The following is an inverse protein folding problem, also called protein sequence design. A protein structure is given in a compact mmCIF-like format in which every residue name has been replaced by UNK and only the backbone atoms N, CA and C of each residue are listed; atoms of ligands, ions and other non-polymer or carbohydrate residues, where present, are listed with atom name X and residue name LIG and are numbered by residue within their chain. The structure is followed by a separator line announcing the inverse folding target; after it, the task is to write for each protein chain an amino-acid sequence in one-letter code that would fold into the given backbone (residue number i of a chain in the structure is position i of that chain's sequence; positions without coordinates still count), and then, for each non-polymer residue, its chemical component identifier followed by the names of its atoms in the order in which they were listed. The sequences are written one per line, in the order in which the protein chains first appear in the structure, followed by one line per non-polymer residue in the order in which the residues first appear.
data_IF_049173602305
#
_entry.id   IF_049173602305
#
_cell.length_a   1.000
_cell.length_b   1.000
_cell.length_c   1.000
_cell.angle_alpha   90.00
_cell.angle_beta   90.00
_cell.angle_gamma   90.00
#
_symmetry.space_group_name_H-M   'P 1'
#
loop_
_entity.id
_entity.type
_entity.pdbx_description
1 polymer ?
#
# COMPACT_ATOMS: atom_id res chain seq x y z
N UNK A 1 4.84 5.88 -22.79
CA UNK A 1 4.34 5.18 -23.83
C UNK A 1 3.47 4.51 -24.08
N UNK A 2 2.92 4.79 -25.09
CA UNK A 2 1.42 4.23 -25.24
C UNK A 2 1.73 2.70 -26.10
N UNK A 3 0.31 2.18 -25.54
CA UNK A 3 0.49 0.30 -25.63
C UNK A 3 -0.83 0.04 -26.17
N UNK A 4 -0.44 -0.31 -27.25
CA UNK A 4 -1.78 -1.45 -27.95
C UNK A 4 -1.76 -2.46 -27.09
N UNK A 5 -3.22 -2.78 -26.65
CA UNK A 5 -3.31 -4.17 -25.98
C UNK A 5 -4.18 -5.08 -27.00
N UNK A 6 -3.25 -6.03 -26.77
CA UNK A 6 -4.09 -7.43 -27.76
C UNK A 6 -3.98 -8.68 -26.48
N UNK A 7 -4.80 -9.55 -25.99
CA UNK A 7 -4.92 -10.23 -24.61
C UNK A 7 -5.12 -11.82 -25.64
N UNK A 8 -4.03 -12.90 -25.83
CA UNK A 8 -4.73 -14.08 -26.22
C UNK A 8 -5.56 -14.96 -25.33
N UNK A 9 -6.67 -15.12 -26.00
CA UNK A 9 -7.62 -15.65 -24.85
C UNK A 9 -8.00 -16.98 -24.65
N UNK A 10 -6.74 -17.48 -25.26
CA UNK A 10 -6.96 -19.02 -24.82
C UNK A 10 -5.07 -19.54 -24.28
N UNK A 11 -5.13 -21.07 -23.96
CA UNK A 11 -3.87 -21.11 -23.44
C UNK A 11 -3.84 -21.62 -21.83
N UNK A 12 -2.32 -21.98 -21.58
CA UNK A 12 -1.73 -21.82 -20.41
C UNK A 12 -1.13 -21.12 -20.05
N UNK A 13 -1.13 -20.22 -18.62
CA UNK A 13 -0.45 -19.11 -18.36
C UNK A 13 0.16 -19.40 -17.18
N UNK A 14 0.98 -19.48 -16.67
CA UNK A 14 1.83 -20.01 -15.28
C UNK A 14 2.47 -18.38 -14.97
N UNK A 15 1.56 -17.46 -13.78
CA UNK A 15 1.83 -16.63 -13.52
C UNK A 15 3.20 -16.09 -12.19
N UNK A 16 3.80 -15.67 -12.01
CA UNK A 16 4.33 -14.95 -11.32
C UNK A 16 4.06 -13.74 -10.62
N UNK A 17 3.44 -14.05 -9.54
CA UNK A 17 2.84 -12.52 -9.26
C UNK A 17 4.11 -11.93 -8.14
N UNK A 18 3.88 -10.29 -8.32
CA UNK A 18 5.13 -9.82 -7.48
C UNK A 18 4.63 -9.77 -5.87
N UNK A 19 5.54 -9.55 -5.18
CA UNK A 19 5.75 -9.71 -3.89
C UNK A 19 4.57 -8.56 -2.96
N UNK A 20 4.35 -8.85 -2.40
CA UNK A 20 2.51 -7.86 -1.73
C UNK A 20 3.11 -6.72 -1.26
N UNK A 21 3.18 -5.82 -2.03
CA UNK A 21 3.42 -4.19 -1.36
C UNK A 21 2.76 -3.96 -0.28
N UNK A 22 1.91 -4.13 0.57
CA UNK A 22 1.57 -3.90 1.68
C UNK A 22 1.91 -4.80 3.22
N UNK A 23 2.36 -6.01 2.38
CA UNK A 23 3.26 -6.83 3.18
C UNK A 23 4.70 -6.38 3.26
N UNK A 24 5.22 -6.38 2.06
CA UNK A 24 6.71 -5.85 2.13
C UNK A 24 6.67 -4.59 3.06
N UNK A 25 6.05 -3.49 2.61
CA UNK A 25 6.47 -2.36 3.45
C UNK A 25 6.08 -2.17 4.73
N UNK A 26 5.66 -3.03 5.49
CA UNK A 26 5.20 -3.23 6.87
C UNK A 26 6.41 -4.21 7.11
N UNK A 27 6.46 -5.12 6.62
CA UNK A 27 8.07 -5.80 6.89
C UNK A 27 9.24 -5.12 7.26
N UNK A 28 9.59 -4.23 6.12
CA UNK A 28 10.61 -3.58 5.91
C UNK A 28 11.23 -2.71 6.86
N UNK A 29 9.49 -2.02 7.29
CA UNK A 29 9.64 -0.67 8.96
C UNK A 29 9.95 -1.63 10.12
N UNK A 30 9.19 -3.24 10.04
CA UNK A 30 9.42 -4.06 11.20
C UNK A 30 10.93 -4.75 11.25
N UNK A 31 11.25 -4.83 10.07
CA UNK A 31 12.86 -5.39 10.14
C UNK A 31 13.80 -4.29 10.49
N UNK A 32 13.67 -2.84 10.17
CA UNK A 32 14.35 -1.84 10.25
C UNK A 32 14.25 -1.28 11.64
N UNK A 33 13.43 -1.47 12.56
CA UNK A 33 13.08 -1.60 14.18
C UNK A 33 13.93 -2.51 14.84
N UNK A 34 13.81 -3.84 14.19
CA UNK A 34 14.77 -4.77 14.95
C UNK A 34 15.68 -4.77 14.87
N UNK A 35 16.75 -4.74 13.50
CA UNK A 35 17.97 -4.64 13.49
C UNK A 35 18.25 -4.43 11.87
N UNK A 36 19.92 -4.07 11.84
CA UNK A 36 20.81 -4.15 10.59
C UNK A 36 20.35 -5.74 9.79
N UNK A 37 20.58 -6.71 10.37
CA UNK A 37 20.34 -7.79 9.86
C UNK A 37 19.01 -8.24 9.14
N UNK A 38 18.20 -7.53 10.11
CA UNK A 38 16.78 -8.39 10.06
C UNK A 38 16.18 -7.35 8.78
N UNK A 39 16.51 -6.41 8.43
CA UNK A 39 16.87 -5.41 7.12
C UNK A 39 16.88 -6.08 6.29
N UNK A 40 18.42 -6.16 6.19
CA UNK A 40 18.89 -6.86 5.15
C UNK A 40 18.55 -8.47 4.76
N UNK A 41 17.64 -8.69 5.66
CA UNK A 41 17.20 -10.34 5.42
C UNK A 41 15.24 -9.80 4.71
N UNK A 42 14.60 -8.64 5.28
CA UNK A 42 13.92 -8.20 4.26
C UNK A 42 13.92 -7.99 2.83
N UNK A 43 14.74 -7.54 2.98
CA UNK A 43 15.56 -6.78 1.42
C UNK A 43 15.71 -7.69 0.73
N UNK A 44 16.18 -8.90 1.14
CA UNK A 44 16.63 -10.22 0.19
C UNK A 44 15.69 -10.60 0.30
N UNK A 45 14.48 -10.83 0.51
CA UNK A 45 13.38 -11.55 0.05
C UNK A 45 12.74 -10.83 -0.62
N UNK A 46 12.79 -9.88 -1.07
CA UNK A 46 12.01 -8.91 -2.01
C UNK A 46 12.60 -8.68 -3.64
N UNK A 47 12.77 -10.89 -4.31
CA UNK A 47 13.48 -10.77 -5.26
C UNK A 47 13.05 -10.12 -6.22
N UNK A 48 11.36 -9.52 -6.96
CA UNK A 48 11.33 -8.43 -7.49
C UNK A 48 10.53 -7.30 -7.28
N UNK A 49 11.62 -6.29 -6.90
CA UNK A 49 10.59 -4.78 -6.16
C UNK A 49 9.50 -4.35 -7.27
N UNK A 50 8.65 -3.59 -6.78
CA UNK A 50 8.00 -2.85 -7.60
C UNK A 50 8.91 -1.36 -7.16
N UNK A 51 8.36 -0.04 -8.10
CA UNK A 51 9.16 0.92 -7.43
C UNK A 51 8.74 1.63 -5.79
N UNK A 52 7.19 1.51 -5.55
CA UNK A 52 7.23 1.89 -4.10
C UNK A 52 7.93 1.07 -3.51
N UNK A 53 8.07 0.03 -3.12
CA UNK A 53 9.09 -0.84 -2.37
C UNK A 53 10.48 -0.84 -2.60
N UNK A 54 10.87 -0.47 -3.90
CA UNK A 54 12.71 -0.48 -4.15
C UNK A 54 12.36 1.42 -3.29
N UNK A 55 11.48 1.83 -3.10
CA UNK A 55 11.93 3.32 -2.84
C UNK A 55 12.35 3.50 -1.19
N UNK A 56 11.09 2.72 -0.68
CA UNK A 56 11.50 2.63 0.62
C UNK A 56 12.68 1.36 0.82
N UNK A 57 12.94 0.29 0.76
CA UNK A 57 14.02 -0.37 0.92
C UNK A 57 15.31 0.35 0.76
N UNK A 58 15.14 1.74 -0.45
CA UNK A 58 16.43 2.49 -0.37
C UNK A 58 16.57 3.66 0.64
N UNK A 59 15.47 4.13 0.91
CA UNK A 59 15.21 5.12 1.75
C UNK A 59 15.88 4.58 3.66
N UNK A 60 15.84 2.94 3.92
CA UNK A 60 15.99 2.54 4.27
C UNK A 60 17.28 1.96 4.85
N UNK A 61 17.85 1.73 3.98
CA UNK A 61 19.45 1.50 3.60
C UNK A 61 20.14 2.27 3.25
N UNK A 62 19.74 3.32 2.56
CA UNK A 62 21.23 4.16 2.66
C UNK A 62 21.58 5.35 3.54
N UNK A 63 20.46 5.35 4.38
CA UNK A 63 21.11 6.27 5.70
C UNK A 63 21.83 4.85 6.75
N UNK A 64 22.77 4.17 6.70
CA UNK A 64 23.30 3.16 6.97
C UNK A 64 23.42 2.70 8.76
N UNK A 65 23.61 4.13 9.78
CA UNK A 65 23.83 4.34 11.03
C UNK A 65 22.96 4.18 11.57
N UNK A 66 22.06 3.25 11.75
CA UNK A 66 20.95 2.64 12.85
C UNK A 66 21.63 2.43 14.45
N UNK A 67 22.90 2.39 14.73
CA UNK A 67 22.97 2.23 15.53
C UNK A 67 22.95 3.06 16.94
N UNK A 68 21.60 3.72 17.11
CA UNK A 68 21.11 4.53 17.94
C UNK A 68 19.53 4.39 18.20
N UNK A 69 19.12 3.40 17.98
CA UNK A 69 17.74 3.33 17.93
C UNK A 69 17.01 2.32 19.27
N UNK A 70 17.60 1.27 19.64
CA UNK A 70 17.59 0.45 20.60
C UNK A 70 18.43 -0.34 21.65
N UNK A 71 18.67 0.91 22.38
CA UNK A 71 18.54 0.93 23.78
C UNK A 71 17.08 0.56 24.28
N UNK A 72 16.71 -0.44 23.94
CA UNK A 72 15.21 -1.29 24.87
C UNK A 72 15.98 -1.46 26.46
N UNK A 73 15.56 -0.45 27.46
CA UNK A 73 15.78 -0.64 28.65
C UNK A 73 15.61 -2.15 29.01
N UNK A 74 15.99 -3.11 28.65
CA UNK A 74 15.82 -4.24 29.62
C UNK A 74 16.49 -3.78 31.02
N UNK A 75 15.97 -3.56 31.62
CA UNK A 75 16.24 -3.13 33.66
C UNK A 75 16.47 -4.97 33.47
N UNK A 76 17.57 -5.44 33.49
CA UNK A 76 18.61 -6.53 34.45
C UNK A 76 19.81 -6.76 33.84
N UNK A 77 20.72 -6.16 34.31
CA UNK A 77 21.93 -6.55 34.57
C UNK A 77 22.86 -6.93 33.20
N UNK A 78 23.29 -5.95 32.76
CA UNK A 78 24.63 -6.00 32.34
C UNK A 78 25.59 -4.51 32.33
N UNK A 79 26.22 -4.71 33.32
CA UNK A 79 27.77 -3.92 33.89
C UNK A 79 28.32 -3.20 32.50
N UNK A 80 28.40 -1.50 32.71
CA UNK A 80 29.28 -0.83 31.85
C UNK A 80 30.56 -1.17 31.25
N UNK A 81 30.68 -0.90 29.92
CA UNK A 81 31.67 -0.87 29.29
C UNK A 81 32.61 0.34 28.99
N UNK A 82 33.18 1.10 29.52
CA UNK A 82 33.80 2.25 29.42
C UNK A 82 34.18 2.61 28.00
N UNK A 83 33.38 3.84 27.66
CA UNK A 83 33.63 4.85 26.45
C UNK A 83 34.89 5.21 27.01
N UNK A 84 35.96 5.91 25.64
CA UNK A 84 36.83 7.09 25.43
C UNK A 84 36.52 8.43 25.12
N UNK A 85 36.51 9.19 25.88
CA UNK A 85 36.78 10.60 26.09
C UNK A 85 35.96 11.38 24.21
N UNK A 86 35.05 12.19 25.21
CA UNK A 86 34.71 13.40 24.40
C UNK A 86 36.16 14.20 24.58
N UNK A 87 35.86 15.52 23.57
CA UNK A 87 36.41 17.11 24.14
C UNK A 87 35.01 17.97 23.70
N UNK A 88 34.75 18.60 24.84
CA UNK A 88 33.73 19.41 25.29
C UNK A 88 34.08 21.18 24.72
N UNK A 89 34.05 21.67 23.48
CA UNK A 89 33.68 23.01 23.64
C UNK A 89 32.33 23.72 23.79
N UNK A 90 32.34 24.26 24.58
CA UNK A 90 31.51 25.68 24.92
C UNK A 90 31.54 26.76 24.29
N UNK A 91 30.76 27.87 23.51
CA UNK A 91 29.94 28.92 23.37
C UNK A 91 29.47 29.25 22.42
N UNK A 92 28.10 30.19 22.84
CA UNK A 92 27.57 30.70 22.18
C UNK A 92 27.46 31.31 21.09
N UNK A 93 26.64 31.34 20.11
CA UNK A 93 26.03 32.06 19.10
C UNK A 93 24.49 31.44 18.21
N UNK A 94 23.63 32.09 17.95
CA UNK A 94 22.37 31.98 17.34
C UNK A 94 22.50 30.95 16.18
N UNK A 95 21.89 30.00 16.12
CA UNK A 95 21.59 29.24 15.35
C UNK A 95 21.07 29.09 13.91
N UNK A 96 22.09 29.64 13.00
CA UNK A 96 22.31 29.62 11.53
C UNK A 96 22.77 28.56 10.93
N UNK A 97 23.49 27.41 11.34
CA UNK A 97 23.92 26.46 11.63
C UNK A 97 23.19 24.86 11.53
N UNK A 98 21.87 25.24 12.25
CA UNK A 98 21.16 23.53 12.12
C UNK A 98 20.11 23.53 10.86
N UNK A 99 19.92 24.67 10.74
CA UNK A 99 19.48 25.32 8.95
C UNK A 99 20.09 24.52 8.02
N UNK A 100 21.33 24.39 8.01
CA UNK A 100 21.74 23.63 6.78
C UNK A 100 22.31 22.07 7.02
N UNK A 101 21.98 21.94 8.15
CA UNK A 101 22.39 20.48 7.77
C UNK A 101 20.90 19.56 7.33
N UNK A 102 19.79 20.00 7.16
CA UNK A 102 19.03 19.16 6.52
C UNK A 102 19.34 19.29 4.97
N UNK A 103 20.18 19.86 4.48
CA UNK A 103 20.04 20.36 2.81
C UNK A 103 20.79 19.51 2.39
N UNK A 104 21.66 19.02 3.33
CA UNK A 104 22.73 17.71 2.85
C UNK A 104 22.28 16.87 2.20
N UNK A 105 22.88 16.44 0.37
CA UNK A 105 22.03 15.15 -0.18
C UNK A 105 22.18 14.22 0.70
N UNK A 106 22.52 13.97 1.36
CA UNK A 106 22.48 12.37 2.39
C UNK A 106 21.39 12.47 3.06
N UNK A 107 20.88 13.71 3.53
CA UNK A 107 19.58 14.08 4.40
C UNK A 107 18.10 13.97 3.78
N UNK A 108 18.27 14.14 2.44
CA UNK A 108 17.06 13.82 1.19
C UNK A 108 16.29 12.82 0.99
N UNK A 109 15.45 12.53 1.18
CA UNK A 109 13.98 11.47 0.69
C UNK A 109 13.32 11.39 0.15
N UNK A 110 13.32 11.14 -1.26
CA UNK A 110 12.46 11.17 -2.28
C UNK A 110 11.74 10.20 -2.60
N UNK A 111 10.42 9.73 -2.14
CA UNK A 111 9.78 8.59 -2.08
C UNK A 111 8.82 8.39 -3.39
N UNK A 112 8.89 9.90 -4.05
CA UNK A 112 8.48 9.50 -5.40
C UNK A 112 6.83 9.54 -5.09
N UNK A 113 5.71 8.78 -6.04
CA UNK A 113 4.66 8.09 -5.78
C UNK A 113 3.98 7.13 -4.88
N UNK A 114 5.14 6.75 -4.01
CA UNK A 114 4.92 5.59 -2.95
C UNK A 114 4.61 6.34 -1.77
N UNK A 115 3.25 6.55 -1.50
CA UNK A 115 1.91 7.08 -0.88
C UNK A 115 2.23 6.23 0.56
N UNK A 116 2.72 5.17 0.70
CA UNK A 116 2.66 3.97 1.94
C UNK A 116 4.12 3.90 2.39
N UNK A 117 5.04 4.67 1.51
CA UNK A 117 6.48 4.76 1.98
C UNK A 117 6.30 5.95 2.62
N UNK A 118 5.64 6.80 2.10
CA UNK A 118 5.84 8.45 2.46
C UNK A 118 5.41 8.68 4.17
N UNK A 119 4.00 7.55 4.24
CA UNK A 119 3.60 7.70 5.78
C UNK A 119 4.51 6.69 6.91
N UNK A 120 4.92 5.96 5.89
CA UNK A 120 5.44 5.10 6.73
C UNK A 120 6.95 5.49 7.51
N UNK A 121 7.93 5.97 6.54
CA UNK A 121 8.78 6.38 6.77
C UNK A 121 8.51 7.64 7.75
N UNK A 122 7.50 8.60 7.62
CA UNK A 122 7.31 10.00 8.39
C UNK A 122 7.35 9.57 10.20
N UNK A 123 7.17 8.33 10.28
CA UNK A 123 6.70 7.94 11.73
C UNK A 123 8.21 6.96 12.29
N UNK A 124 8.29 6.11 10.84
CA UNK A 124 9.82 5.09 11.54
C UNK A 124 11.06 6.84 11.39
N UNK A 125 10.91 7.71 10.98
CA UNK A 125 11.97 8.71 10.80
C UNK A 125 11.77 9.60 12.00
N UNK A 126 10.47 10.19 12.26
CA UNK A 126 10.57 10.41 13.45
C UNK A 126 10.93 9.94 14.91
N UNK A 127 11.20 8.56 14.63
CA UNK A 127 11.44 8.18 16.17
C UNK A 127 13.54 7.57 16.41
N UNK A 128 13.39 8.07 15.32
CA UNK A 128 15.49 8.04 14.97
C UNK A 128 15.96 8.96 15.58
N UNK A 129 16.45 8.62 16.59
CA UNK A 129 16.98 9.87 17.64
C UNK A 129 18.42 10.84 17.02
N UNK A 130 18.49 11.61 16.56
CA UNK A 130 19.64 12.65 16.47
C UNK A 130 19.41 12.93 14.60
N UNK A 131 18.67 12.36 14.04
CA UNK A 131 18.66 12.27 12.54
C UNK A 131 17.73 13.72 12.30
N UNK A 132 17.84 13.99 11.30
CA UNK A 132 17.20 15.54 10.53
C UNK A 132 16.98 14.65 9.11
N UNK A 133 15.74 14.81 8.55
CA UNK A 133 15.81 14.25 6.86
C UNK A 133 14.79 15.18 6.37
N UNK A 134 14.57 15.75 5.34
CA UNK A 134 13.85 16.00 4.34
C UNK A 134 13.10 14.81 3.41
N UNK A 135 11.71 14.61 3.24
CA UNK A 135 11.42 13.51 3.03
C UNK A 135 9.99 14.37 2.49
N UNK A 136 10.06 14.13 0.94
CA UNK A 136 9.56 14.53 -0.12
C UNK A 136 9.26 13.24 -1.11
N UNK A 137 8.11 13.40 -2.30
CA UNK A 137 7.91 13.08 -3.18
C UNK A 137 7.70 13.68 -4.62
N UNK A 138 6.55 13.22 -5.42
CA UNK A 138 6.63 13.91 -6.86
C UNK A 138 5.37 14.32 -6.44
N UNK A 139 4.89 15.62 -7.59
CA UNK A 139 4.11 16.66 -7.69
C UNK A 139 2.67 16.31 -7.15
N UNK A 140 2.22 15.31 -7.07
CA UNK A 140 0.90 14.25 -6.70
C UNK A 140 1.21 14.25 -5.36
N UNK A 141 2.08 13.85 -4.67
CA UNK A 141 2.56 13.38 -3.43
C UNK A 141 2.32 14.41 -2.43
N UNK A 142 3.02 15.54 -2.74
CA UNK A 142 2.55 16.91 -2.16
C UNK A 142 1.30 17.54 -2.33
N UNK A 143 -0.13 17.04 -3.08
CA UNK A 143 -1.38 17.16 -2.57
C UNK A 143 -1.80 16.19 -2.03
N UNK A 144 -1.59 15.11 -1.70
CA UNK A 144 -1.71 14.27 -0.65
C UNK A 144 -1.53 14.56 0.71
N UNK A 145 -3.06 14.61 1.56
CA UNK A 145 -2.53 15.20 3.06
C UNK A 145 -2.09 13.74 4.14
N UNK A 146 -1.32 14.52 4.83
CA UNK A 146 -0.73 13.78 6.32
C UNK A 146 -0.81 14.31 7.32
N UNK A 147 -1.14 15.05 7.33
CA UNK A 147 -2.08 15.93 8.70
C UNK A 147 -2.07 15.25 10.05
N UNK A 148 -3.19 14.18 9.58
CA UNK A 148 -3.63 13.26 10.74
C UNK A 148 -1.95 12.57 11.43
N UNK A 149 -1.31 11.94 10.71
CA UNK A 149 -0.36 11.30 11.13
C UNK A 149 0.69 12.29 11.34
N UNK A 150 1.13 13.18 11.12
CA UNK A 150 2.06 14.62 11.42
C UNK A 150 1.64 14.92 13.06
N UNK A 151 0.13 14.93 13.26
CA UNK A 151 -0.44 15.82 14.60
C UNK A 151 -0.40 14.67 15.34
N UNK A 152 -0.37 13.13 15.12
CA UNK A 152 -0.52 12.40 16.17
C UNK A 152 1.10 12.31 16.38
N UNK A 153 2.12 12.59 15.87
CA UNK A 153 2.92 12.21 16.50
C UNK A 153 3.78 13.22 16.50
N UNK A 154 3.50 14.24 16.46
CA UNK A 154 3.93 15.63 17.32
C UNK A 154 3.23 15.99 18.61
N UNK A 155 1.88 14.98 19.11
CA UNK A 155 1.50 14.51 20.26
C UNK A 155 2.61 13.94 21.27
N UNK A 156 3.23 12.40 20.50
CA UNK A 156 4.07 12.12 20.60
C UNK A 156 5.34 12.53 21.26
N UNK A 157 5.58 13.39 20.85
CA UNK A 157 6.78 14.24 21.18
C UNK A 157 7.70 14.37 19.82
N UNK A 158 7.35 13.92 18.40
CA UNK A 158 8.11 14.31 17.25
C UNK A 158 8.08 15.89 16.91
N UNK A 159 9.11 16.22 16.30
CA UNK A 159 9.49 17.45 15.60
C UNK A 159 9.60 17.42 14.38
N UNK A 160 8.16 17.63 13.45
CA UNK A 160 8.09 17.39 12.07
C UNK A 160 7.92 18.76 11.32
N UNK A 161 8.12 19.87 10.68
CA UNK A 161 7.81 20.81 10.11
C UNK A 161 7.10 20.52 8.51
N UNK A 162 6.08 21.23 8.35
CA UNK A 162 5.89 21.24 6.74
C UNK A 162 6.84 22.18 6.11
N UNK A 163 7.38 21.65 4.97
CA UNK A 163 8.27 23.21 4.22
C UNK A 163 7.88 23.87 3.26
N UNK A 164 6.57 23.25 2.69
CA UNK A 164 5.61 24.28 1.36
C UNK A 164 4.62 24.78 2.45
N UNK A 165 3.65 23.54 2.01
CA UNK A 165 1.73 23.83 2.58
C UNK A 165 1.82 23.22 3.80
N UNK A 166 1.27 23.54 4.93
CA UNK A 166 0.86 23.31 6.09
C UNK A 166 -0.32 22.17 5.96
N UNK A 167 -0.32 20.48 6.30
CA UNK A 167 -0.50 19.48 6.36
C UNK A 167 -0.34 18.34 5.05
N UNK A 168 0.63 19.08 4.25
CA UNK A 168 1.37 17.96 3.27
C UNK A 168 2.44 18.20 3.10
N UNK A 169 3.10 17.20 2.52
CA UNK A 169 4.71 17.03 1.99
C UNK A 169 5.11 18.26 0.99
N UNK A 170 6.43 18.50 1.67
CA UNK A 170 7.38 18.09 1.92
C UNK A 170 7.53 18.08 3.36
N UNK A 171 7.86 16.84 4.04
CA UNK A 171 8.72 17.48 5.89
C UNK A 171 9.68 17.18 6.43
N UNK A 172 10.12 18.22 6.79
CA UNK A 172 11.58 18.50 7.72
C UNK A 172 11.22 17.48 8.95
N UNK A 173 12.02 16.47 9.09
CA UNK A 173 11.48 15.12 10.33
C UNK A 173 13.40 15.74 11.24
N UNK A 174 12.65 15.73 12.54
CA UNK A 174 13.81 15.78 13.31
C UNK A 174 13.25 14.52 14.41
N UNK A 175 14.56 13.57 14.07
CA UNK A 175 14.23 11.90 15.18
C UNK A 175 14.39 12.39 16.36
N UNK A 176 13.45 12.36 17.10
CA UNK A 176 13.42 12.05 18.65
C UNK A 176 12.66 11.16 19.49
N UNK A 177 12.83 11.15 21.02
CA UNK A 177 12.55 10.17 21.50
C UNK A 177 11.11 10.13 21.66
N UNK A 178 10.24 9.34 21.43
CA UNK A 178 8.70 9.20 20.99
C UNK A 178 8.02 9.07 22.83
N UNK A 179 6.84 9.54 23.17
CA UNK A 179 6.39 8.95 24.25
C UNK A 179 5.09 8.39 23.85
N UNK A 180 4.82 7.17 24.27
CA UNK A 180 3.93 6.43 24.19
C UNK A 180 2.64 6.95 25.18
N UNK A 181 1.65 6.51 25.17
CA UNK A 181 0.10 6.81 25.49
C UNK A 181 -1.06 6.51 24.98
N UNK A 182 -2.48 7.69 25.30
CA UNK A 182 -3.32 7.21 24.49
C UNK A 182 -3.35 8.36 23.55
N UNK A 183 -3.68 7.79 22.51
CA UNK A 183 -4.01 8.13 20.94
C UNK A 183 -4.97 8.40 20.58
N UNK A 184 -5.94 9.53 19.99
CA UNK A 184 -7.39 9.54 18.81
C UNK A 184 -6.65 9.89 17.75
N UNK A 185 -7.23 9.13 16.49
CA UNK A 185 -7.28 9.49 15.21
C UNK A 185 -8.59 8.95 14.78
N UNK A 186 -9.13 9.70 13.68
CA UNK A 186 -10.42 9.40 12.71
C UNK A 186 -10.11 8.35 12.15
N UNK A 187 -10.59 7.29 12.08
CA UNK A 187 -11.17 5.75 11.33
C UNK A 187 -11.36 6.32 9.74
N UNK A 188 -11.95 6.73 9.47
CA UNK A 188 -12.15 7.31 7.91
C UNK A 188 -11.45 7.98 6.81
N UNK A 189 -10.03 8.19 7.42
CA UNK A 189 -9.26 8.95 6.96
C UNK A 189 -8.57 7.94 5.93
N UNK A 190 -7.53 7.09 6.86
CA UNK A 190 -6.39 6.23 5.69
C UNK A 190 -6.02 5.48 6.67
N UNK A 191 -5.78 3.75 6.97
CA UNK A 191 -5.72 3.28 7.19
C UNK A 191 -3.94 3.13 7.57
N UNK A 192 -3.33 3.62 6.49
CA UNK A 192 -1.44 3.69 6.46
C UNK A 192 -1.19 4.88 7.46
N UNK A 193 -2.06 5.45 8.31
CA UNK A 193 -2.00 6.22 9.05
C UNK A 193 -1.77 5.87 10.17
N UNK A 194 -3.12 5.02 11.04
CA UNK A 194 -3.17 3.68 11.69
C UNK A 194 -1.71 3.27 11.90
N UNK A 195 -1.90 2.14 10.57
CA UNK A 195 -0.68 1.31 10.32
C UNK A 195 0.98 1.88 11.13
N UNK A 196 0.99 3.06 10.28
CA UNK A 196 2.61 3.72 10.80
C UNK A 196 2.59 4.05 11.87
N UNK A 197 1.85 4.82 12.87
CA UNK A 197 1.61 4.83 14.24
C UNK A 197 2.07 3.76 15.23
N UNK A 198 0.83 2.41 14.67
CA UNK A 198 0.92 1.05 15.15
C UNK A 198 2.58 0.64 15.53
N UNK A 199 3.43 0.38 14.26
CA UNK A 199 4.58 -0.23 13.52
C UNK A 199 5.68 0.93 14.41
N UNK A 200 5.71 1.75 14.92
CA UNK A 200 6.60 2.79 15.68
C UNK A 200 6.18 2.59 17.31
N UNK A 201 5.09 2.47 17.72
CA UNK A 201 4.72 2.42 19.24
C UNK A 201 5.68 1.84 20.42
N UNK A 202 5.79 0.52 19.71
CA UNK A 202 6.71 -0.04 21.07
C UNK A 202 8.02 0.08 21.08
N UNK A 203 8.27 0.99 20.47
CA UNK A 203 9.67 1.55 20.38
C UNK A 203 9.84 2.99 21.48
N UNK A 204 8.04 3.53 21.30
CA UNK A 204 7.59 4.77 21.43
C UNK A 204 7.26 4.90 23.12
N UNK A 205 7.13 3.39 24.09
CA UNK A 205 6.37 3.20 25.03
C UNK A 205 5.18 2.53 25.22
N UNK A 206 4.63 2.18 23.69
CA UNK A 206 3.08 1.57 23.59
C UNK A 206 1.96 2.66 23.74
N UNK A 207 1.56 2.37 23.09
CA UNK A 207 0.10 3.11 22.88
C UNK A 207 -1.10 2.83 22.83
N UNK A 208 -2.64 3.04 23.09
CA UNK A 208 -3.35 3.10 23.23
C UNK A 208 -4.68 3.68 22.49
N UNK A 209 -4.79 3.57 21.24
CA UNK A 209 -5.01 4.07 19.99
C UNK A 209 -6.67 3.76 19.72
N UNK A 210 -7.53 4.99 20.13
CA UNK A 210 -9.15 5.07 19.53
C UNK A 210 -9.07 5.45 18.24
N UNK A 211 -9.85 4.45 17.43
CA UNK A 211 -10.49 4.90 15.84
C UNK A 211 -11.78 5.78 16.02
N UNK A 212 -11.89 6.95 15.80
CA UNK A 212 -13.07 7.71 15.40
C UNK A 212 -14.12 7.67 14.30
N UNK A 213 -15.29 7.74 14.31
CA UNK A 213 -16.11 7.44 13.33
C UNK A 213 -15.82 6.20 12.28
N UNK A 214 -15.94 5.69 11.32
CA UNK A 214 -16.11 4.40 10.65
C UNK A 214 -14.51 4.10 9.95
N UNK A 215 -14.15 2.58 10.70
CA UNK A 215 -13.24 2.03 10.50
C UNK A 215 -12.58 1.62 9.12
N UNK A 216 -12.15 2.33 8.16
CA UNK A 216 -12.37 2.08 6.44
C UNK A 216 -11.02 1.39 6.27
N UNK A 217 -10.70 0.69 5.50
CA UNK A 217 -9.61 -0.49 5.13
C UNK A 217 -9.19 -1.09 6.66
N UNK A 218 -10.04 -1.93 7.30
CA UNK A 218 -9.51 -2.67 8.72
C UNK A 218 -9.00 -3.47 8.23
N UNK A 219 -8.95 -4.58 7.26
CA UNK A 219 -7.86 -5.61 7.20
C UNK A 219 -6.44 -5.04 6.99
N UNK A 220 -6.06 -4.05 6.63
CA UNK A 220 -4.87 -3.53 6.56
C UNK A 220 -4.60 -3.23 7.91
N UNK A 221 -5.06 -2.53 8.94
CA UNK A 221 -4.76 -2.69 9.93
C UNK A 221 -4.21 -3.85 10.88
N UNK A 222 -5.48 -4.42 10.70
CA UNK A 222 -5.41 -6.21 11.08
C UNK A 222 -3.99 -6.96 10.41
N UNK A 223 -4.23 -6.63 9.25
CA UNK A 223 -2.40 -7.02 8.79
C UNK A 223 -1.05 -6.70 9.84
N UNK A 224 -1.41 -5.29 9.56
CA UNK A 224 -0.28 -4.77 10.74
C UNK A 224 0.18 -5.65 12.07
N UNK A 225 -1.30 -5.68 12.40
CA UNK A 225 -1.34 -6.21 13.65
C UNK A 225 -1.02 -7.74 14.11
N UNK A 226 -1.16 -8.76 12.73
CA UNK A 226 -0.65 -9.62 12.46
C UNK A 226 0.79 -9.93 12.29
N UNK A 227 1.71 -9.26 11.78
CA UNK A 227 2.85 -9.26 11.66
C UNK A 227 3.62 -8.13 12.99
N UNK A 228 3.27 -7.42 13.11
CA UNK A 228 3.64 -7.17 14.99
C UNK A 228 3.51 -8.16 15.79
N UNK A 229 2.42 -8.90 15.70
CA UNK A 229 2.55 -10.28 16.63
C UNK A 229 3.54 -11.48 16.11
N UNK A 230 3.78 -11.52 15.02
CA UNK A 230 4.51 -12.69 14.18
C UNK A 230 6.44 -11.82 14.36
N UNK A 231 6.44 -10.84 14.84
CA UNK A 231 7.70 -10.11 15.35
C UNK A 231 7.69 -10.29 16.55
N UNK A 232 6.89 -10.66 17.42
CA UNK A 232 6.99 -10.66 18.98
C UNK A 232 6.32 -9.55 20.13
N UNK A 233 5.45 -8.94 19.48
CA UNK A 233 4.83 -7.46 19.81
C UNK A 233 3.20 -8.20 19.71
N UNK A 234 2.43 -8.37 20.74
CA UNK A 234 1.43 -9.01 21.07
C UNK A 234 0.22 -7.59 21.06
N UNK A 235 0.34 -6.40 20.03
CA UNK A 235 -0.86 -5.39 19.72
C UNK A 235 -2.25 -6.20 19.21
N UNK A 236 -3.03 -5.75 19.67
CA UNK A 236 -4.60 -6.03 19.57
C UNK A 236 -5.62 -4.94 19.64
N UNK A 237 -6.79 -5.54 19.20
CA UNK A 237 -8.25 -4.28 19.72
C UNK A 237 -8.25 -5.10 21.05
N UNK A 238 -8.92 -3.86 21.84
CA UNK A 238 -9.36 -3.86 22.86
C UNK A 238 -10.54 -2.74 23.14
N UNK A 239 -11.64 -3.02 23.65
CA UNK A 239 -13.05 -2.24 24.10
C UNK A 239 -12.53 -1.08 22.80
N UNK A 240 -13.08 -1.78 21.30
CA UNK A 240 -12.90 -0.96 20.35
C UNK A 240 -11.65 0.03 20.22
N UNK A 241 -10.43 0.05 20.60
CA UNK A 241 -9.24 0.84 20.79
C UNK A 241 -8.30 -0.02 20.09
N UNK A 242 -7.29 0.16 19.54
CA UNK A 242 -5.88 -1.20 19.46
C UNK A 242 -5.13 -0.47 20.80
N UNK A 243 -4.40 -1.41 21.14
CA UNK A 243 -3.79 -1.57 22.57
C UNK A 243 -2.58 -2.37 21.76
N UNK A 244 -1.20 -1.43 22.05
CA UNK A 244 0.38 -2.11 21.66
C UNK A 244 0.93 -1.48 22.92
N UNK A 245 1.60 -2.43 23.55
CA UNK A 245 2.74 -2.76 24.30
C UNK A 245 3.58 -1.75 24.17
N UNK A 246 4.41 -1.76 25.08
CA UNK A 246 5.94 -1.08 24.89
C UNK A 246 6.72 -2.28 24.77
N UNK A 247 7.34 -2.59 23.96
CA UNK A 247 8.50 -3.65 23.55
C UNK A 247 9.51 -3.49 22.61
N UNK A 248 10.46 -4.23 22.15
CA UNK A 248 11.24 -4.23 21.35
C UNK A 248 10.80 -5.50 20.01
N UNK A 249 10.87 -5.49 19.24
CA UNK A 249 10.52 -6.26 17.76
C UNK A 249 11.21 -7.48 17.95
N UNK A 250 11.15 -8.98 17.80
CA UNK A 250 12.15 -9.83 17.78
C UNK A 250 12.36 -9.96 15.98
N UNK A 251 13.81 -11.06 15.84
CA UNK A 251 13.93 -11.26 14.31
C UNK A 251 13.34 -12.28 14.05
N UNK A 252 12.13 -12.37 13.14
CA UNK A 252 11.50 -13.44 12.43
C UNK A 252 11.75 -13.44 11.13
N UNK A 253 11.64 -14.31 10.45
CA UNK A 253 11.91 -15.17 8.60
C UNK A 253 10.68 -13.83 8.73
N UNK A 254 10.69 -13.06 7.49
CA UNK A 254 10.04 -12.16 6.92
C UNK A 254 8.52 -12.85 5.92
N UNK A 255 7.43 -12.30 6.49
CA UNK A 255 6.40 -13.24 5.47
C UNK A 255 6.21 -12.00 4.20
N UNK A 256 6.41 -12.86 3.35
CA UNK A 256 6.35 -12.22 2.07
C UNK A 256 5.51 -13.40 0.67
N UNK A 257 4.37 -13.08 0.61
CA UNK A 257 3.69 -13.55 -0.30
C UNK A 257 3.11 -12.60 -1.75
N UNK A 258 2.44 -13.23 -2.70
CA UNK A 258 2.75 -12.10 -3.83
C UNK A 258 1.23 -11.92 -3.04
N UNK A 259 0.93 -10.94 -4.37
CA UNK A 259 -0.11 -9.63 -4.04
C UNK A 259 -1.32 -9.98 -4.83
N UNK A 260 -2.71 -10.15 -3.44
CA UNK A 260 -3.76 -10.46 -3.92
C UNK A 260 -4.51 -9.38 -4.66
N UNK A 261 -3.92 -7.64 -4.74
CA UNK A 261 -4.53 -6.82 -5.67
C UNK A 261 -3.93 -7.57 -6.80
N UNK A 262 -2.86 -7.67 -6.98
CA UNK A 262 -2.03 -8.06 -8.60
C UNK A 262 -2.87 -9.15 -9.29
N UNK A 263 -3.06 -10.03 -8.16
CA UNK A 263 -4.09 -11.29 -8.40
C UNK A 263 -5.94 -10.99 -9.18
N UNK A 264 -6.02 -10.12 -8.37
CA UNK A 264 -7.65 -9.71 -8.84
C UNK A 264 -7.68 -9.45 -10.33
N UNK A 265 -6.64 -8.72 -11.19
CA UNK A 265 -6.58 -8.70 -12.83
C UNK A 265 -7.00 -10.20 -13.60
N UNK A 266 -5.79 -10.97 -12.64
CA UNK A 266 -5.91 -12.12 -13.17
C UNK A 266 -7.35 -13.03 -12.98
N UNK A 267 -7.97 -12.45 -11.80
CA UNK A 267 -9.22 -13.64 -11.99
C UNK A 267 -10.50 -12.77 -12.68
N UNK A 268 -10.07 -11.21 -13.05
CA UNK A 268 -10.67 -10.55 -13.93
C UNK A 268 -10.62 -11.19 -15.32
N UNK A 269 -9.88 -11.36 -15.91
CA UNK A 269 -9.35 -12.21 -16.94
C UNK A 269 -9.75 -13.62 -17.17
N UNK A 270 -9.94 -14.02 -15.95
CA UNK A 270 -10.49 -15.80 -15.81
C UNK A 270 -12.21 -15.41 -15.87
N UNK A 271 -12.64 -14.15 -15.42
CA UNK A 271 -14.28 -14.32 -15.85
C UNK A 271 -14.82 -13.39 -17.03
N UNK A 272 -13.66 -13.35 -17.94
CA UNK A 272 -13.54 -12.52 -19.43
C UNK A 272 -13.00 -13.54 -20.45
N UNK A 273 -12.50 -14.46 -19.75
CA UNK A 273 -11.78 -15.64 -20.65
C UNK A 273 -11.63 -16.85 -20.22
N UNK A 274 -13.11 -17.54 -20.20
CA UNK A 274 -13.18 -18.62 -18.99
C UNK A 274 -12.11 -20.25 -19.60
N UNK A 275 -11.83 -20.13 -20.76
CA UNK A 275 -10.86 -20.90 -21.46
C UNK A 275 -9.40 -20.77 -21.15
N UNK A 276 -9.39 -20.02 -20.81
CA UNK A 276 -7.89 -19.89 -20.25
C UNK A 276 -7.67 -20.67 -19.04
N UNK A 277 -6.72 -21.61 -18.95
CA UNK A 277 -5.76 -21.86 -17.70
C UNK A 277 -5.23 -20.89 -16.95
N UNK A 278 -5.27 -20.28 -15.54
CA UNK A 278 -4.30 -19.20 -15.22
C UNK A 278 -4.20 -20.30 -14.07
N UNK A 279 -2.32 -20.31 -13.31
CA UNK A 279 -2.16 -20.59 -11.88
C UNK A 279 -1.12 -19.20 -11.45
N UNK A 280 -1.55 -18.60 -10.78
CA UNK A 280 -0.90 -17.71 -9.90
C UNK A 280 0.00 -18.45 -8.52
N UNK A 281 1.08 -17.95 -8.73
CA UNK A 281 1.86 -17.50 -7.35
C UNK A 281 2.84 -16.89 -6.96
N UNK A 282 3.58 -16.90 -5.79
CA UNK A 282 3.16 -17.57 -4.36
C UNK A 282 1.49 -16.76 -3.94
N UNK A 283 0.51 -17.53 -3.73
CA UNK A 283 -0.46 -17.16 -3.20
C UNK A 283 -1.02 -18.44 -2.03
N UNK A 284 -1.56 -17.74 -0.71
CA UNK A 284 -1.84 -18.59 0.25
C UNK A 284 -3.31 -18.78 0.65
N UNK A 285 -4.35 -19.74 0.70
CA UNK A 285 -5.32 -19.02 1.47
C UNK A 285 -5.44 -19.18 2.65
N UNK A 286 -4.07 -18.70 3.41
CA UNK A 286 -3.98 -18.10 4.65
C UNK A 286 -3.51 -16.59 4.93
N UNK A 287 -3.92 -16.39 3.60
CA UNK A 287 -3.36 -14.68 3.52
C UNK A 287 -3.66 -13.57 4.60
N UNK A 288 -3.11 -12.72 5.16
CA UNK A 288 -2.98 -11.10 5.98
C UNK A 288 -3.27 -10.66 4.81
N UNK A 289 -3.44 -10.77 3.71
CA UNK A 289 -3.91 -9.37 3.15
C UNK A 289 -5.10 -9.50 2.43
N UNK A 290 -5.77 -8.43 3.28
CA UNK A 290 -7.75 -8.27 2.99
C UNK A 290 -7.92 -8.53 1.03
N UNK A 291 -7.43 -7.98 0.52
CA UNK A 291 -7.44 -8.06 -0.65
C UNK A 291 -7.68 -9.34 -1.42
N UNK A 292 -7.33 -10.69 -0.33
CA UNK A 292 -7.56 -11.68 -0.61
C UNK A 292 -8.95 -12.45 -0.72
N UNK A 293 -10.14 -11.58 -0.30
CA UNK A 293 -11.45 -11.24 -0.77
C UNK A 293 -12.34 -11.64 -2.16
N UNK A 294 -10.82 -10.92 -2.82
CA UNK A 294 -11.28 -11.08 -4.36
C UNK A 294 -11.84 -12.57 -4.38
N UNK A 295 -11.08 -13.28 -4.09
CA UNK A 295 -11.70 -14.59 -4.18
C UNK A 295 -13.03 -14.95 -4.02
N UNK A 296 -13.37 -14.75 -3.21
CA UNK A 296 -15.36 -14.97 -2.78
C UNK A 296 -15.61 -13.85 -3.78
N UNK A 297 -15.35 -12.52 -3.97
CA UNK A 297 -16.47 -11.70 -4.71
C UNK A 297 -16.56 -12.03 -5.93
N UNK A 298 -15.34 -12.66 -6.60
CA UNK A 298 -15.57 -13.31 -8.35
C UNK A 298 -16.00 -14.71 -8.55
N UNK A 299 -16.11 -15.27 -7.26
CA UNK A 299 -17.71 -16.88 -7.28
C UNK A 299 -18.81 -16.38 -8.22
N UNK A 300 -19.85 -15.58 -7.65
CA UNK A 300 -20.68 -15.05 -8.32
C UNK A 300 -20.92 -14.35 -9.86
N UNK A 301 -19.36 -14.28 -10.47
CA UNK A 301 -19.11 -14.27 -12.00
C UNK A 301 -18.53 -15.63 -12.50
N UNK A 302 -18.37 -16.51 -11.98
CA UNK A 302 -17.70 -18.10 -12.15
C UNK A 302 -16.55 -18.13 -11.94
N UNK A 303 -15.60 -17.11 -11.36
CA UNK A 303 -14.26 -17.54 -11.11
C UNK A 303 -14.23 -18.35 -9.56
N UNK A 304 -13.84 -19.54 -9.99
CA UNK A 304 -13.04 -20.08 -8.52
C UNK A 304 -11.57 -20.20 -8.23
N UNK A 305 -11.12 -20.09 -7.19
CA UNK A 305 -10.17 -20.12 -6.67
C UNK A 305 -9.75 -21.47 -5.55
N UNK A 306 -9.24 -22.44 -6.53
CA UNK A 306 -8.03 -23.39 -5.77
C UNK A 306 -6.87 -23.56 -5.70
N UNK A 307 -6.70 -23.56 -3.99
CA UNK A 307 -5.54 -23.77 -3.89
C UNK A 307 -4.91 -25.03 -3.46
N UNK A 308 -3.43 -24.80 -3.81
CA UNK A 308 -2.12 -25.94 -4.10
C UNK A 308 -0.94 -25.70 -2.81
N UNK A 309 -0.92 -26.81 -2.03
CA UNK A 309 0.60 -27.01 -1.23
C UNK A 309 0.75 -25.41 -0.63
N UNK A 310 -0.41 -24.58 -0.43
CA UNK A 310 -0.47 -23.33 0.05
C UNK A 310 0.53 -22.41 -0.29
N UNK A 311 1.29 -22.33 -1.65
CA UNK A 311 1.98 -21.35 -2.36
C UNK A 311 1.58 -21.01 -4.03
N UNK A 312 0.40 -22.12 -4.76
CA UNK A 312 0.10 -21.35 -5.70
C UNK A 312 -1.56 -22.17 -6.00
N UNK A 313 -2.05 -21.37 -6.51
CA UNK A 313 -3.81 -21.20 -7.32
C UNK A 313 -4.09 -21.41 -8.50
N UNK A 314 -5.27 -21.82 -8.54
CA UNK A 314 -5.55 -22.12 -10.12
C UNK A 314 -6.93 -21.66 -10.22
N UNK A 315 -6.86 -20.64 -11.55
CA UNK A 315 -8.33 -20.11 -11.60
C UNK A 315 -9.24 -21.33 -12.25
N UNK A 316 -10.29 -21.63 -11.81
CA UNK A 316 -11.29 -22.64 -12.80
C UNK A 316 -12.58 -21.51 -12.71
N UNK A 317 -13.80 -22.32 -14.01
CA UNK A 317 -14.58 -21.04 -14.01
C UNK A 317 -15.57 -22.47 -13.90
N UNK A 318 -16.58 -21.72 -13.51
CA UNK A 318 -18.14 -22.59 -13.71
C UNK A 318 -18.87 -21.89 -13.95
N UNK A 319 -19.83 -22.64 -15.05
CA UNK A 319 -21.07 -21.94 -15.89
C UNK A 319 -21.70 -21.39 -14.60
N UNK A 320 -22.02 -20.54 -14.17
CA UNK A 320 -23.25 -19.40 -13.49
C UNK A 320 -23.50 -18.84 -14.01
N UNK A 321 -25.35 -18.23 -13.97
CA UNK A 321 -25.80 -17.77 -13.85
C UNK A 321 -25.45 -16.15 -13.22
N UNK A 322 -24.89 -15.29 -14.51
CA UNK A 322 -24.66 -14.31 -13.76
C UNK A 322 -26.03 -13.16 -13.18
N UNK A 323 -25.47 -12.57 -11.51
CA UNK A 323 -26.38 -11.92 -11.07
C UNK A 323 -27.46 -10.63 -11.86
N UNK A 324 -28.02 -10.54 -12.05
CA UNK A 324 -29.33 -9.32 -12.35
C UNK A 324 -28.63 -8.08 -12.03
N UNK A 325 -28.04 -8.18 -10.58
CA UNK A 325 -27.06 -6.76 -10.16
C UNK A 325 -26.03 -7.44 -9.17
N UNK A 326 -24.73 -6.37 -9.03
CA UNK A 326 -23.74 -6.93 -8.14
C UNK A 326 -23.58 -5.43 -7.70
N UNK A 327 -24.52 -6.38 -6.02
CA UNK A 327 -23.89 -5.01 -5.06
C UNK A 327 -22.68 -5.35 -4.13
N UNK A 328 -22.04 -4.80 -3.75
CA UNK A 328 -21.02 -4.58 -2.60
C UNK A 328 -20.83 -3.26 -1.94
N UNK A 329 -20.49 -3.41 -0.77
CA UNK A 329 -19.89 -2.72 0.25
C UNK A 329 -17.99 -2.79 -0.20
N UNK A 330 -17.33 -1.95 -0.48
CA UNK A 330 -16.10 -1.82 -0.79
C UNK A 330 -14.74 -1.05 0.46
N UNK A 331 -15.78 -0.71 1.62
CA UNK A 331 -14.97 0.48 2.38
C UNK A 331 -13.91 -0.73 2.79
N UNK A 332 -13.64 -1.79 3.09
CA UNK A 332 -12.26 -2.62 3.74
C UNK A 332 -11.61 -2.77 2.38
N UNK A 333 -11.81 -3.11 1.32
CA UNK A 333 -11.32 -3.50 0.27
C UNK A 333 -11.01 -2.49 -0.66
N UNK A 334 -11.05 -1.06 -0.73
CA UNK A 334 -10.91 0.27 -2.08
C UNK A 334 -10.17 -0.42 -3.01
N UNK A 335 -8.98 -1.36 -3.18
CA UNK A 335 -7.99 -1.48 -3.78
C UNK A 335 -8.40 -2.36 -4.88
N UNK A 336 -9.90 -2.87 -4.79
CA UNK A 336 -9.98 -4.18 -5.67
C UNK A 336 -11.22 -3.33 -6.53
N UNK A 337 -11.35 -1.88 -6.54
CA UNK A 337 -12.50 -1.96 -7.02
C UNK A 337 -12.25 -1.23 -8.48
N UNK A 338 -11.44 -1.19 -8.97
CA UNK A 338 -10.93 -0.84 -10.43
C UNK A 338 -11.41 -2.39 -10.74
N UNK A 339 -10.55 -3.03 -10.62
CA UNK A 339 -10.87 -4.58 -10.93
C UNK A 339 -12.38 -4.97 -11.57
N UNK A 340 -12.88 -5.03 -10.54
CA UNK A 340 -14.43 -5.17 -10.39
C UNK A 340 -15.21 -4.77 -11.37
N UNK A 341 -15.03 -2.87 -11.19
CA UNK A 341 -15.64 -2.28 -12.07
C UNK A 341 -15.51 -2.56 -13.09
N UNK A 342 -14.41 -2.63 -13.80
CA UNK A 342 -13.88 -3.06 -14.68
C UNK A 342 -14.89 -3.98 -15.48
N UNK A 343 -14.38 -5.68 -14.50
CA UNK A 343 -14.74 -6.78 -14.74
C UNK A 343 -16.47 -6.53 -15.31
N UNK A 344 -17.15 -6.13 -14.45
CA UNK A 344 -18.82 -6.23 -14.11
C UNK A 344 -19.08 -5.29 -15.63
N UNK A 345 -18.64 -4.06 -16.20
CA UNK A 345 -19.02 -3.58 -17.17
C UNK A 345 -18.71 -4.58 -18.57
N UNK A 346 -17.59 -5.06 -18.61
CA UNK A 346 -17.27 -6.01 -19.49
C UNK A 346 -18.24 -7.28 -19.76
N UNK A 347 -18.80 -7.45 -18.75
CA UNK A 347 -19.14 -8.73 -18.56
C UNK A 347 -21.03 -8.22 -18.34
N UNK A 348 -21.29 -6.85 -18.61
CA UNK A 348 -22.23 -6.41 -18.84
C UNK A 348 -23.49 -6.57 -17.26
N UNK A 349 -23.15 -6.83 -16.48
CA UNK A 349 -23.65 -6.91 -14.99
C UNK A 349 -23.59 -5.27 -14.63
N UNK A 350 -25.27 -4.55 -14.24
CA UNK A 350 -25.40 -3.60 -13.57
C UNK A 350 -24.42 -3.57 -12.12
N UNK A 351 -24.08 -2.46 -11.70
CA UNK A 351 -23.50 -2.92 -10.20
C UNK A 351 -24.23 -1.90 -9.66
N UNK A 352 -23.86 -1.57 -8.10
CA UNK A 352 -23.61 -0.84 -6.93
C UNK A 352 -22.31 -0.92 -6.27
N UNK A 353 -21.15 -0.43 -6.36
CA UNK A 353 -20.61 -0.37 -5.15
C UNK A 353 -20.35 0.55 -4.53
N UNK A 354 -20.33 0.77 -3.11
CA UNK A 354 -20.14 1.93 -1.92
C UNK A 354 -19.10 1.59 -1.12
N UNK A 355 -19.24 2.55 -0.29
CA UNK A 355 -18.00 2.47 0.95
C UNK A 355 -16.37 2.51 -0.10
N UNK A 356 -16.41 3.78 -1.05
CA UNK A 356 -15.62 3.85 -2.25
C UNK A 356 -15.02 5.42 -2.20
N UNK A 357 -15.60 6.31 -0.87
CA UNK A 357 -15.03 7.63 -1.08
C UNK A 357 -13.51 8.33 -1.14
N UNK A 358 -12.76 7.22 -0.38
CA UNK A 358 -11.47 7.25 -0.14
C UNK A 358 -10.72 6.91 -1.50
N UNK A 359 -11.59 6.47 -2.48
CA UNK A 359 -10.88 6.35 -4.29
C UNK A 359 -10.62 7.70 -4.75
N UNK A 360 -11.28 9.10 -4.36
CA UNK A 360 -11.06 10.27 -4.66
C UNK A 360 -9.12 10.79 -3.62
N UNK A 361 -9.02 10.26 -3.13
CA UNK A 361 -8.15 10.58 -2.78
C UNK A 361 -6.35 9.81 -2.89
N UNK A 362 -6.30 8.90 -3.74
CA UNK A 362 -5.78 8.21 -4.07
C UNK A 362 -4.27 8.38 -4.85
N UNK A 363 -3.79 7.70 -6.05
CA UNK A 363 -2.82 7.91 -6.72
C UNK A 363 -3.01 9.22 -8.17
N UNK A 364 -5.02 8.90 -7.88
CA UNK A 364 -5.77 9.73 -9.11
C UNK A 364 -7.13 9.75 -8.30
N UNK A 365 -8.00 10.75 -8.89
CA UNK A 365 -9.41 10.34 -8.11
C UNK A 365 -9.79 8.91 -9.01
N UNK A 366 -9.79 8.17 -8.33
CA UNK A 366 -10.25 6.80 -9.19
C UNK A 366 -11.29 6.28 -9.70
N UNK A 367 -12.47 6.94 -8.93
CA UNK A 367 -13.92 6.89 -9.19
C UNK A 367 -14.50 8.01 -10.06
N UNK A 368 -13.60 8.98 -10.61
CA UNK A 368 -14.06 9.96 -11.82
C UNK A 368 -12.97 9.44 -13.11
N UNK A 369 -12.12 9.05 -12.84
CA UNK A 369 -11.23 8.41 -13.97
C UNK A 369 -11.86 6.97 -14.11
N UNK A 370 -12.61 6.27 -13.49
CA UNK A 370 -12.85 4.66 -14.19
C UNK A 370 -14.41 5.70 -14.71
N UNK A 371 -15.03 6.87 -14.33
CA UNK A 371 -16.24 6.90 -14.87
C UNK A 371 -15.66 7.19 -16.83
N UNK A 372 -14.93 8.13 -16.71
CA UNK A 372 -14.26 8.09 -18.02
C UNK A 372 -14.04 7.49 -19.30
N UNK A 373 -13.24 6.61 -18.47
CA UNK A 373 -12.53 5.78 -19.38
C UNK A 373 -13.40 4.36 -19.36
N UNK A 374 -14.52 4.12 -18.93
CA UNK A 374 -15.50 3.53 -18.71
C UNK A 374 -16.97 4.32 -20.05
N UNK A 375 -16.75 5.43 -19.79
CA UNK A 375 -17.31 6.13 -20.89
C UNK A 375 -16.76 6.01 -22.03
N UNK A 376 -15.80 6.01 -22.51
CA UNK A 376 -14.78 6.14 -23.62
C UNK A 376 -15.04 4.71 -24.24
N UNK A 377 -15.03 3.46 -23.74
CA UNK A 377 -15.62 2.22 -23.70
C UNK A 377 -17.06 2.26 -24.04
N UNK A 378 -17.74 3.15 -23.76
CA UNK A 378 -19.13 3.22 -23.75
C UNK A 378 -20.05 2.53 -23.22
N UNK A 379 -19.79 2.38 -21.79
CA UNK A 379 -20.48 1.98 -20.16
C UNK A 379 -20.92 2.95 -19.32
N UNK A 380 -22.04 3.61 -19.36
CA UNK A 380 -22.59 4.56 -18.33
C UNK A 380 -22.49 4.59 -17.41
N UNK A 381 -21.45 4.16 -16.24
CA UNK A 381 -20.96 4.49 -15.31
C UNK A 381 -21.34 6.08 -14.59
N UNK A 382 -21.77 5.81 -13.19
CA UNK A 382 -22.14 7.35 -12.31
C UNK A 382 -21.00 7.42 -11.23
N UNK A 383 -20.49 8.22 -11.08
CA UNK A 383 -19.64 8.73 -9.96
C UNK A 383 -20.21 9.44 -9.02
N UNK A 384 -20.26 8.65 -7.57
CA UNK A 384 -21.30 9.67 -6.69
C UNK A 384 -19.96 9.81 -5.64
N UNK A 385 -20.52 10.64 -4.50
CA UNK A 385 -19.54 10.41 -3.57
C UNK A 385 -18.78 9.27 -2.69
N UNK A 386 -19.60 8.14 -2.67
CA UNK A 386 -19.37 6.90 -2.03
C UNK A 386 -19.94 5.94 -2.77
N UNK A 387 -20.42 6.31 -3.81
CA UNK A 387 -20.64 4.93 -4.71
C UNK A 387 -20.26 5.36 -6.26
N UNK A 388 -19.97 3.69 -7.19
CA UNK A 388 -20.04 3.86 -7.94
C UNK A 388 -20.58 2.68 -8.95
N UNK A 389 -21.54 3.23 -9.71
CA UNK A 389 -23.05 2.58 -10.01
C UNK A 389 -22.90 2.54 -11.94
N UNK A 390 -23.21 1.06 -11.95
CA UNK A 390 -23.67 1.13 -13.97
C UNK A 390 -25.30 0.34 -13.85
N UNK A 391 -25.75 0.71 -14.93
CA UNK A 391 -26.90 -0.22 -14.68
C UNK A 391 -27.03 -0.57 -16.13
N UNK A 392 -26.22 -0.96 -16.47
CA UNK A 392 -26.28 -2.16 -17.99
C UNK A 392 -25.82 -1.20 -19.00
N UNK A 393 -26.23 -0.24 -19.19
CA UNK A 393 -26.83 0.90 -20.70
C UNK A 393 -24.76 0.64 -20.64
N UNK A 394 -24.99 0.67 -22.26
CA UNK A 394 -24.12 0.00 -23.20
C UNK A 394 -24.04 0.59 -24.66
N UNK A 395 -23.20 1.67 -25.08
CA UNK A 395 -23.35 1.90 -26.36
C UNK A 395 -21.44 1.68 -26.93
N UNK A 396 -21.45 0.64 -28.13
CA UNK A 396 -20.14 0.65 -28.41
C UNK A 396 -19.53 1.97 -28.65
N UNK A 397 -18.27 2.64 -28.70
CA UNK A 397 -17.53 3.52 -29.38
C UNK A 397 -17.61 3.20 -30.98
N UNK A 398 -17.49 4.09 -32.00
CA UNK A 398 -17.49 4.21 -33.36
C UNK A 398 -16.08 4.01 -33.38
N UNK A 399 -14.73 3.83 -32.49
CA UNK A 399 -13.10 3.68 -32.97
C UNK A 399 -13.46 3.25 -31.71
N UNK A 400 -12.08 2.37 -31.68
CA UNK A 400 -11.03 1.76 -30.27
C UNK A 400 -10.58 3.10 -29.74
N UNK A 401 -11.20 3.07 -28.39
CA UNK A 401 -10.39 4.62 -27.59
C UNK A 401 -9.43 4.39 -27.36
N UNK A 402 -8.51 5.20 -26.97
CA UNK A 402 -6.98 5.84 -26.29
C UNK A 402 -7.73 5.62 -24.77
N UNK A 403 -7.00 4.89 -23.96
CA UNK A 403 -7.35 5.09 -22.49
C UNK A 403 -6.22 5.62 -21.61
N UNK A 404 -6.75 6.57 -20.58
CA UNK A 404 -5.85 7.08 -20.04
C UNK A 404 -5.90 6.72 -18.76
N UNK A 405 -4.52 5.76 -18.19
CA UNK A 405 -4.68 5.32 -16.75
C UNK A 405 -4.71 6.73 -15.30
N UNK A 406 -4.12 7.62 -16.01
CA UNK A 406 -4.16 9.13 -15.04
C UNK A 406 -3.05 8.82 -13.55
N UNK A 407 -2.08 8.01 -14.33
CA UNK A 407 -0.50 7.92 -13.72
C UNK A 407 -0.80 6.62 -12.39
N UNK A 408 -2.52 6.23 -12.76
CA UNK A 408 -2.35 5.49 -11.74
C UNK A 408 -2.22 3.34 -12.06
N UNK A 409 -1.44 2.74 -11.53
CA UNK A 409 -0.87 1.68 -12.20
C UNK A 409 -2.39 0.61 -11.71
N UNK A 410 -2.78 0.93 -10.98
CA UNK A 410 -4.62 0.00 -10.91
C UNK A 410 -5.56 -0.31 -12.51
N UNK A 411 -5.53 1.39 -12.53
CA UNK A 411 -6.51 1.70 -13.75
C UNK A 411 -5.96 0.85 -15.00
N UNK A 412 -4.37 1.47 -15.28
CA UNK A 412 -3.46 0.98 -16.18
C UNK A 412 -3.82 -0.93 -16.22
N UNK A 413 -3.53 -1.51 -14.90
CA UNK A 413 -3.69 -2.89 -15.28
C UNK A 413 -5.52 -3.54 -15.39
N UNK A 414 -6.52 -2.85 -14.95
CA UNK A 414 -7.70 -2.96 -14.64
C UNK A 414 -8.27 -2.89 -16.09
N UNK A 415 -8.13 -1.15 -17.19
CA UNK A 415 -8.25 -0.99 -18.12
C UNK A 415 -7.74 -2.07 -19.39
N UNK A 416 -6.17 -2.43 -19.04
CA UNK A 416 -6.22 -3.61 -19.80
C UNK A 416 -7.17 -4.92 -20.15
N UNK A 417 -8.00 -4.67 -19.08
CA UNK A 417 -9.06 -6.61 -19.53
C UNK A 417 -9.99 -5.73 -20.63
N UNK A 418 -10.15 -4.32 -20.85
CA UNK A 418 -10.70 -4.30 -21.95
C UNK A 418 -10.58 -4.57 -23.20
N UNK A 419 -9.62 -5.12 -23.48
CA UNK A 419 -9.13 -5.32 -24.53
C UNK A 419 -9.22 -6.96 -24.76
N UNK A 420 -10.08 -8.11 -24.06
CA UNK A 420 -11.10 -8.90 -24.29
C UNK A 420 -12.31 -8.73 -25.15
N UNK A 421 -12.70 -7.59 -24.93
CA UNK A 421 -14.12 -7.33 -26.08
C UNK A 421 -13.86 -6.17 -26.23
N UNK A 422 -12.93 -5.40 -26.54
CA UNK A 422 -12.74 -4.37 -27.41
C UNK A 422 -11.18 -4.30 -28.31
N UNK A 423 -11.27 -4.44 -29.36
CA UNK A 423 -10.17 -4.63 -30.03
C UNK A 423 -9.45 -3.73 -30.67
N UNK A 424 -7.78 -3.48 -30.85
CA UNK A 424 -7.18 -2.18 -30.67
C UNK A 424 -7.07 -0.73 -29.89
N UNK A 425 -7.21 -1.50 -28.92
CA UNK A 425 -7.31 -0.52 -27.68
C UNK A 425 -5.99 -0.20 -27.09
N UNK A 426 -5.95 1.05 -26.85
CA UNK A 426 -4.87 1.46 -26.58
C UNK A 426 -4.62 2.40 -25.29
N UNK A 427 -3.25 1.88 -24.22
CA UNK A 427 -3.43 2.64 -22.95
C UNK A 427 -1.79 3.39 -23.09
N UNK A 428 -2.43 4.54 -22.99
CA UNK A 428 -1.41 5.76 -22.46
C UNK A 428 -0.82 5.48 -21.22
N UNK A 429 0.50 6.16 -21.21
CA UNK A 429 1.52 5.85 -20.25
C UNK A 429 1.40 4.92 -19.52
N UNK A 430 1.75 3.67 -20.41
CA UNK A 430 1.70 1.74 -19.70
C UNK A 430 2.39 1.70 -18.69
N UNK A 431 3.96 2.28 -18.64
CA UNK A 431 4.77 2.14 -17.61
C UNK A 431 4.20 2.14 -16.42
N UNK A 432 3.03 2.94 -16.39
CA UNK A 432 2.61 3.19 -14.67
C UNK A 432 2.76 1.98 -13.90
N UNK A 433 2.63 0.68 -14.62
CA UNK A 433 2.35 -0.57 -13.53
C UNK A 433 3.49 -1.18 -13.12
N UNK A 434 4.93 -0.71 -13.60
CA UNK A 434 6.03 -0.86 -12.42
C UNK A 434 5.74 0.12 -11.20
N UNK A 435 5.16 0.90 -10.67
CA UNK A 435 4.90 1.14 -9.61
C UNK A 435 4.33 -0.07 -8.11
N UNK A 436 3.79 -1.32 -8.79
CA UNK A 436 3.36 -2.02 -8.21
C UNK A 436 3.14 -3.62 -8.83
N UNK A 437 3.37 -3.30 -10.15
CA UNK A 437 3.58 -5.05 -11.18
C UNK A 437 4.87 -4.84 -11.97
N UNK A 438 5.70 -4.52 -11.87
CA UNK A 438 6.43 -4.27 -13.27
C UNK A 438 6.75 -5.30 -14.26
N UNK A 439 6.25 -6.81 -13.94
CA UNK A 439 6.17 -7.86 -15.38
C UNK A 439 4.70 -7.95 -15.72
N UNK A 440 4.00 -6.54 -15.49
CA UNK A 440 2.44 -6.93 -16.00
C UNK A 440 2.42 -7.22 -17.79
N UNK A 441 2.77 -6.07 -18.03
CA UNK A 441 2.87 -6.29 -19.59
C UNK A 441 3.13 -7.43 -20.30
N UNK A 442 4.40 -7.93 -19.94
CA UNK A 442 5.24 -9.40 -20.07
C UNK A 442 4.17 -10.41 -19.97
N UNK A 443 3.61 -10.40 -18.69
CA UNK A 443 2.77 -11.45 -18.38
C UNK A 443 1.52 -11.66 -19.00
N UNK A 444 1.04 -10.49 -19.09
CA UNK A 444 -0.09 -10.32 -20.12
C UNK A 444 -0.57 -10.51 -21.06
N UNK A 445 0.51 -10.31 -22.09
CA UNK A 445 0.62 -10.09 -23.69
C UNK A 445 1.22 -11.67 -23.82
N UNK A 446 1.62 -12.48 -23.39
CA UNK A 446 2.26 -13.83 -23.45
C UNK A 446 0.81 -14.83 -23.94
#
# INVERSE_FOLDING_TARGET
MDLSVEIPLSGRREVLLPPSKSLAARELIIAALTSRESLSQAVAALDTCCDDTAAMARALTSHNDYTHVIECTQNHKYQAISSPSTPLYLRGGADTQQLNHCYNSNNYINVEGAGTAMRFLTAFMACQRGRCVTLDGNQRMRHRPIAPLVDALRHMGATIDYIDREGFPPLKIEGRKLHGGALALRGDVSSQFTSALLMVAPVAGGITLTLEGDIVSRPYIDMTLALMRHHGIEARWHDGAIVVPAGCYTAAAPVIEGDWSAASYWLGLKALAPQLCITLSPLSEHSLQGDHAIATMMEPLGVRVRYYNNKCVTLEHDAVQLPSRYCRDMAATPDLVPTLAVTLCLLRVPFALTGVATLRLKESDRLEALRQELGQLGYCVEAGDNALRYDGNHTPPASPPVLDPHDDHRLAMALSLAATRHHGIVINNAQVVTKSYPTWWQQLLQ
#
